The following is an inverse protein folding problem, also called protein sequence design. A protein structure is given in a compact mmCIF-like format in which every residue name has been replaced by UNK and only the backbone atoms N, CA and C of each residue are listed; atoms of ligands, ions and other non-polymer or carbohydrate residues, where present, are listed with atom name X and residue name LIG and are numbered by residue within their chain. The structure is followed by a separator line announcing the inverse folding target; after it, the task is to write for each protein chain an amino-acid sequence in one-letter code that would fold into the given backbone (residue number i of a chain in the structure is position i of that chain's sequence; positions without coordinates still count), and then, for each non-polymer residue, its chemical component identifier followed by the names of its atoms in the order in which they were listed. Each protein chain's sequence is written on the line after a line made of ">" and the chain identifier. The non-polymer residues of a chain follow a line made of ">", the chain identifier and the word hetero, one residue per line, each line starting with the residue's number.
data_IF_042671476335
#
_entry.id   IF_042671476335
#
_cell.length_a   1.000
_cell.length_b   1.000
_cell.length_c   1.000
_cell.angle_alpha   90.00
_cell.angle_beta   90.00
_cell.angle_gamma   90.00
#
_symmetry.space_group_name_H-M   'P 1'
#
loop_
_entity.id
_entity.type
_entity.pdbx_description
1 polymer ?
#
# COMPACT_ATOMS: atom_id res chain seq x y z
N UNK A 1 -24.80 -20.40 -7.51
CA UNK A 1 -24.71 -19.68 -7.02
C UNK A 1 -23.02 -20.76 -6.99
N UNK A 2 -22.01 -20.44 -7.56
CA UNK A 2 -20.69 -21.06 -7.51
C UNK A 2 -19.84 -20.15 -7.88
N UNK A 3 -18.26 -19.99 -7.02
CA UNK A 3 -17.33 -19.55 -7.48
C UNK A 3 -17.24 -18.49 -6.51
N UNK A 4 -17.02 -19.01 -5.39
CA UNK A 4 -15.86 -17.96 -4.04
C UNK A 4 -15.02 -18.24 -3.50
N UNK A 5 -14.65 -19.72 -3.80
CA UNK A 5 -13.90 -20.23 -2.94
C UNK A 5 -12.49 -20.65 -4.17
N UNK A 6 -12.33 -20.17 -5.48
CA UNK A 6 -11.17 -20.41 -6.18
C UNK A 6 -10.44 -19.20 -5.79
N UNK A 7 -10.56 -18.24 -5.80
CA UNK A 7 -9.89 -17.15 -5.40
C UNK A 7 -8.90 -17.31 -4.08
N UNK A 8 -9.14 -17.74 -3.26
CA UNK A 8 -8.93 -17.94 -1.84
C UNK A 8 -7.53 -18.74 -1.93
N UNK A 9 -7.63 -19.78 -2.65
CA UNK A 9 -6.77 -21.04 -3.14
C UNK A 9 -5.35 -20.65 -3.95
N UNK A 10 -6.03 -19.65 -5.08
CA UNK A 10 -5.08 -19.24 -5.88
C UNK A 10 -4.55 -18.45 -4.95
N UNK A 11 -5.03 -17.72 -4.05
CA UNK A 11 -4.00 -16.48 -3.37
C UNK A 11 -2.85 -17.93 -2.31
N UNK A 12 -3.57 -18.76 -1.91
CA UNK A 12 -2.59 -19.54 -0.80
C UNK A 12 -1.45 -19.99 -1.61
N UNK A 13 -1.21 -20.12 -3.50
CA UNK A 13 0.42 -20.70 -3.86
C UNK A 13 1.10 -19.34 -4.32
N UNK A 14 0.79 -17.94 -4.12
CA UNK A 14 1.05 -16.82 -4.80
C UNK A 14 2.22 -16.28 -3.71
N UNK A 15 2.98 -16.95 -2.18
CA UNK A 15 4.02 -16.93 -1.54
C UNK A 15 3.68 -15.26 -1.29
N UNK A 16 2.90 -15.30 -0.25
CA UNK A 16 2.82 -14.41 1.06
C UNK A 16 3.53 -13.42 2.03
N UNK A 17 4.56 -14.13 1.38
CA UNK A 17 5.92 -13.68 2.49
C UNK A 17 6.69 -12.71 1.96
N UNK A 18 6.96 -12.31 0.68
CA UNK A 18 7.84 -11.30 0.56
C UNK A 18 6.76 -10.30 -1.23
N UNK A 19 6.47 -8.90 -1.08
CA UNK A 19 6.00 -8.06 -2.08
C UNK A 19 4.72 -8.53 -3.04
N UNK A 20 3.82 -9.45 -1.97
CA UNK A 20 2.49 -9.26 -3.07
C UNK A 20 1.85 -8.41 -2.98
N UNK A 21 2.16 -8.17 -1.55
CA UNK A 21 0.93 -6.80 -0.60
C UNK A 21 0.94 -5.39 -1.48
N UNK A 22 2.35 -4.84 -2.58
CA UNK A 22 2.50 -3.87 -3.28
C UNK A 22 1.98 -4.00 -4.48
N UNK A 23 2.02 -5.26 -5.27
CA UNK A 23 0.95 -5.50 -6.05
C UNK A 23 -0.53 -5.73 -5.78
N UNK A 24 -0.89 -6.46 -5.06
CA UNK A 24 -2.58 -6.18 -4.43
C UNK A 24 -2.97 -5.12 -4.34
N UNK A 25 -2.31 -4.02 -4.09
CA UNK A 25 -2.99 -3.08 -3.66
C UNK A 25 -2.74 -1.85 -5.39
N UNK A 26 -2.07 -2.50 -5.71
CA UNK A 26 -1.98 -1.77 -7.01
C UNK A 26 -3.50 -2.19 -8.29
N UNK A 27 -3.53 -3.64 -8.46
CA UNK A 27 -4.75 -4.33 -8.28
C UNK A 27 -6.15 -3.47 -7.74
N UNK A 28 -5.98 -3.42 -6.50
CA UNK A 28 -7.35 -2.34 -5.98
C UNK A 28 -7.53 -1.17 -6.20
N UNK A 29 -6.61 -0.36 -6.30
CA UNK A 29 -6.61 0.78 -7.16
C UNK A 29 -7.10 1.23 -8.26
N UNK A 30 -6.82 -0.37 -9.20
CA UNK A 30 -7.43 0.62 -10.64
C UNK A 30 -8.88 -0.05 -10.51
N UNK A 31 -9.19 -0.99 -9.96
CA UNK A 31 -10.97 -1.72 -9.65
C UNK A 31 -11.40 -0.26 -8.60
N UNK A 32 -10.89 0.31 -7.98
CA UNK A 32 -11.28 1.67 -6.92
C UNK A 32 -11.17 2.68 -7.80
N UNK A 33 -10.35 3.43 -8.40
CA UNK A 33 -10.73 4.02 -10.25
C UNK A 33 -12.06 3.76 -11.05
N UNK A 34 -12.03 2.61 -11.16
CA UNK A 34 -13.20 2.29 -12.14
C UNK A 34 -14.18 2.21 -11.32
N UNK A 35 -14.95 2.36 -10.05
CA UNK A 35 -15.64 2.77 -9.10
C UNK A 35 -16.35 3.71 -9.52
N UNK A 36 -15.01 5.03 -8.87
CA UNK A 36 -15.32 6.06 -8.99
C UNK A 36 -15.45 7.01 -10.50
N UNK A 37 -14.86 6.71 -10.83
CA UNK A 37 -15.54 7.45 -12.57
C UNK A 37 -16.45 6.77 -12.73
N UNK A 38 -17.03 5.73 -12.57
CA UNK A 38 -18.49 5.06 -13.04
C UNK A 38 -19.82 5.48 -11.71
N UNK A 39 -19.05 6.11 -10.63
CA UNK A 39 -20.02 6.37 -9.64
C UNK A 39 -20.02 8.11 -9.77
N UNK A 40 -19.32 8.52 -10.26
CA UNK A 40 -18.98 9.78 -10.91
C UNK A 40 -19.95 10.32 -12.18
N UNK A 41 -19.91 9.40 -13.34
CA UNK A 41 -20.81 9.37 -14.86
C UNK A 41 -22.50 9.05 -13.60
N UNK A 42 -22.27 8.42 -12.89
CA UNK A 42 -24.16 7.88 -12.90
C UNK A 42 -24.47 8.57 -11.73
N UNK A 43 -23.73 9.72 -10.95
CA UNK A 43 -24.15 11.09 -10.33
C UNK A 43 -24.40 12.36 -11.16
N UNK A 44 -23.67 12.23 -12.14
CA UNK A 44 -23.68 13.29 -13.42
C UNK A 44 -25.73 13.01 -13.55
N UNK A 45 -25.60 11.66 -14.30
CA UNK A 45 -27.06 11.51 -14.72
C UNK A 45 -28.03 11.68 -13.87
N UNK A 46 -28.13 11.44 -11.98
CA UNK A 46 -29.00 11.78 -11.49
C UNK A 46 -29.07 13.32 -11.34
N UNK A 47 -28.09 14.10 -11.19
CA UNK A 47 -28.35 15.24 -11.16
C UNK A 47 -29.44 15.65 -11.98
N UNK A 48 -30.24 15.74 -13.01
CA UNK A 48 -31.09 16.19 -14.49
C UNK A 48 -32.06 15.17 -13.86
N UNK A 49 -32.30 14.19 -12.85
CA UNK A 49 -33.26 13.26 -12.94
C UNK A 49 -34.23 14.13 -11.38
N UNK A 50 -33.30 14.50 -10.60
CA UNK A 50 -33.82 15.15 -9.38
C UNK A 50 -33.94 16.96 -9.98
N UNK A 51 -35.49 17.11 -9.34
CA UNK A 51 -35.79 18.51 -9.62
C UNK A 51 -35.08 19.30 -8.68
N UNK A 52 -34.19 20.39 -8.60
CA UNK A 52 -33.84 21.55 -8.00
C UNK A 52 -32.48 21.44 -7.66
N UNK A 53 -31.83 20.32 -8.22
CA UNK A 53 -30.17 20.16 -8.22
C UNK A 53 -29.75 21.45 -9.59
N UNK A 54 -30.28 21.41 -10.58
CA UNK A 54 -29.74 22.39 -11.51
C UNK A 54 -28.51 22.29 -11.52
N UNK A 55 -27.81 23.20 -11.80
CA UNK A 55 -26.51 23.73 -11.63
C UNK A 55 -25.15 23.73 -10.40
N UNK A 56 -26.04 23.45 -9.54
CA UNK A 56 -24.93 23.43 -8.24
C UNK A 56 -25.21 22.00 -7.88
N UNK A 57 -25.93 21.02 -8.53
CA UNK A 57 -25.76 19.58 -7.93
C UNK A 57 -24.70 19.20 -8.95
N UNK A 58 -24.49 19.74 -9.84
CA UNK A 58 -23.61 19.24 -11.13
C UNK A 58 -22.36 19.71 -11.17
N UNK A 59 -22.13 21.10 -10.32
CA UNK A 59 -20.45 21.22 -9.20
C UNK A 59 -20.50 20.60 -8.30
N UNK A 60 -21.49 20.39 -7.12
CA UNK A 60 -21.23 19.22 -6.43
C UNK A 60 -20.79 18.06 -6.52
N UNK A 61 -21.24 17.42 -7.79
CA UNK A 61 -20.65 15.99 -7.75
C UNK A 61 -19.43 15.96 -8.76
N UNK A 62 -19.24 17.05 -9.53
CA UNK A 62 -17.80 17.03 -10.02
C UNK A 62 -16.93 17.48 -9.11
N UNK A 63 -16.74 18.24 -8.07
CA UNK A 63 -16.34 18.63 -7.27
C UNK A 63 -15.76 16.93 -5.96
N UNK A 64 -16.99 17.00 -5.32
CA UNK A 64 -16.89 15.31 -4.77
C UNK A 64 -15.94 14.24 -5.77
N UNK A 65 -16.37 13.74 -7.35
CA UNK A 65 -15.68 12.92 -7.94
C UNK A 65 -14.29 13.03 -7.80
N UNK A 66 -13.75 14.39 -8.03
CA UNK A 66 -11.97 14.78 -7.71
C UNK A 66 -11.51 15.02 -6.60
N UNK A 67 -12.35 15.42 -5.41
CA UNK A 67 -12.01 14.93 -4.17
C UNK A 67 -11.99 13.45 -3.89
N UNK A 68 -12.62 12.53 -4.38
CA UNK A 68 -12.86 10.89 -3.95
C UNK A 68 -11.51 10.64 -4.76
N UNK A 69 -11.52 10.69 -6.07
CA UNK A 69 -10.60 10.37 -6.71
C UNK A 69 -8.98 10.54 -6.12
N UNK A 70 -8.73 11.71 -5.71
CA UNK A 70 -7.88 12.56 -5.13
C UNK A 70 -7.47 11.48 -3.86
N UNK A 71 -8.84 11.80 -2.85
CA UNK A 71 -8.78 10.76 -1.66
C UNK A 71 -8.45 9.50 -2.21
N UNK A 72 -8.61 8.93 -3.05
CA UNK A 72 -8.58 7.36 -3.03
C UNK A 72 -6.70 6.48 -3.38
N UNK A 73 -6.61 8.26 -4.03
CA UNK A 73 -5.35 8.01 -4.66
C UNK A 73 -4.20 8.16 -3.36
N UNK A 74 -4.32 9.21 -2.26
CA UNK A 74 -3.41 9.32 -1.67
C UNK A 74 -3.59 8.11 -0.71
N UNK A 75 -4.68 7.46 -0.61
CA UNK A 75 -5.18 6.22 0.58
C UNK A 75 -4.40 5.09 -0.18
N UNK A 76 -3.99 4.92 -1.70
CA UNK A 76 -3.45 3.70 -2.08
C UNK A 76 -1.91 3.67 -2.12
N UNK A 77 -1.62 5.08 -2.38
CA UNK A 77 0.02 5.94 -1.98
C UNK A 77 0.80 5.43 -1.04
N UNK A 78 -0.66 5.44 0.36
CA UNK A 78 -0.12 5.48 1.70
C UNK A 78 0.05 4.25 1.91
N UNK A 79 -0.51 3.40 1.77
CA UNK A 79 -0.70 2.05 2.13
C UNK A 79 0.77 0.79 1.56
N UNK A 80 1.10 1.36 -0.08
CA UNK A 80 2.29 1.27 -0.61
C UNK A 80 3.21 1.50 -0.12
N UNK A 81 3.38 3.14 0.40
CA UNK A 81 4.62 3.63 0.53
C UNK A 81 4.62 3.27 2.34
N UNK A 82 4.01 2.31 3.27
CA UNK A 82 4.44 1.96 4.41
C UNK A 82 4.48 0.99 4.70
N UNK A 83 4.26 -0.36 3.72
CA UNK A 83 4.81 -1.62 3.23
C UNK A 83 5.97 -1.54 2.78
N UNK A 84 6.70 -0.45 1.95
CA UNK A 84 8.02 0.02 1.55
C UNK A 84 8.98 -0.04 2.50
N UNK A 85 8.39 1.36 3.42
CA UNK A 85 8.91 1.75 4.70
C UNK A 85 9.49 0.44 5.65
N UNK A 86 8.42 -0.51 5.81
CA UNK A 86 8.75 -1.73 6.41
C UNK A 86 9.40 -2.38 5.85
N UNK A 87 9.53 -2.42 4.87
CA UNK A 87 10.68 -3.80 3.80
C UNK A 87 11.98 -2.74 4.15
N UNK A 88 12.35 -1.62 4.28
CA UNK A 88 13.28 -0.54 4.38
C UNK A 88 14.22 -0.72 5.69
N UNK A 89 13.13 -0.71 6.70
CA UNK A 89 13.47 -1.09 8.00
C UNK A 89 14.04 -2.22 8.36
N UNK A 90 13.45 -3.38 7.69
CA UNK A 90 13.90 -4.97 7.92
C UNK A 90 15.31 -5.13 7.24
N UNK A 91 15.15 -4.69 6.30
CA UNK A 91 16.97 -4.48 5.24
C UNK A 91 17.67 -3.72 6.43
N UNK A 92 17.30 -2.09 6.50
CA UNK A 92 18.44 -1.70 7.83
C UNK A 92 18.68 -2.82 8.86
N UNK A 93 17.65 -3.17 9.94
CA UNK A 93 17.76 -4.35 11.00
C UNK A 93 18.56 -5.26 11.06
N UNK A 94 18.89 -6.14 9.10
CA UNK A 94 19.66 -6.79 8.97
C UNK A 94 20.88 -6.96 8.56
N UNK A 95 20.91 -5.29 8.12
CA UNK A 95 22.41 -4.55 7.98
C UNK A 95 23.42 -4.79 9.45
N UNK A 96 22.85 -3.93 10.51
CA UNK A 96 22.70 -3.91 11.91
C UNK A 96 23.29 -4.62 12.29
N UNK A 97 21.99 -6.55 12.30
CA UNK A 97 22.68 -7.26 12.82
C UNK A 97 24.13 -8.25 12.17
N UNK A 98 24.40 -8.03 11.10
CA UNK A 98 25.78 -8.60 10.27
C UNK A 98 26.77 -7.70 10.99
N UNK A 99 26.48 -6.44 10.94
CA UNK A 99 27.74 -5.24 11.94
C UNK A 99 28.19 -6.03 13.04
N UNK A 100 26.97 -6.11 13.92
CA UNK A 100 27.24 -6.54 15.34
C UNK A 100 27.80 -7.89 15.38
N UNK A 101 27.78 -8.97 14.76
CA UNK A 101 28.48 -9.98 14.30
C UNK A 101 29.69 -9.77 14.11
N UNK A 102 30.43 -9.05 13.31
CA UNK A 102 31.55 -8.90 12.73
C UNK A 102 32.45 -7.95 14.08
N UNK A 103 31.75 -7.69 14.89
CA UNK A 103 32.14 -6.31 16.01
C UNK A 103 32.62 -7.51 17.22
N UNK A 104 31.57 -8.33 17.34
CA UNK A 104 31.80 -9.66 18.09
C UNK A 104 33.11 -10.57 17.83
N UNK A 105 33.15 -11.07 16.13
CA UNK A 105 34.30 -10.96 15.70
C UNK A 105 35.28 -10.86 16.08
N UNK A 106 35.69 -9.67 15.93
CA UNK A 106 36.69 -8.49 15.94
C UNK A 106 37.01 -9.02 17.68
N UNK A 107 36.10 -8.11 18.59
CA UNK A 107 36.39 -8.66 20.20
C UNK A 107 36.85 -10.25 20.50
N UNK A 108 36.60 -11.01 19.87
CA UNK A 108 37.00 -12.14 20.14
C UNK A 108 38.69 -12.59 19.61
N UNK A 109 39.07 -11.81 18.97
CA UNK A 109 40.87 -11.62 18.36
C UNK A 109 41.72 -11.19 19.55
N UNK A 110 42.81 -12.34 19.23
CA UNK A 110 43.40 -12.56 21.03
C UNK A 110 43.96 -11.12 20.83
N UNK A 111 44.68 -10.87 19.89
CA UNK A 111 45.30 -9.19 19.71
C UNK A 111 44.47 -7.97 20.11
N UNK A 112 43.66 -8.15 19.85
CA UNK A 112 42.40 -6.66 20.32
C UNK A 112 42.08 -6.82 21.54
N UNK A 113 42.03 -8.76 22.20
CA UNK A 113 41.84 -8.31 23.27
C UNK A 113 42.71 -8.31 24.53
N UNK A 114 44.23 -8.40 23.96
CA UNK A 114 45.13 -7.86 24.99
C UNK A 114 45.12 -6.70 25.41
N UNK A 115 44.68 -5.20 24.02
CA UNK A 115 44.63 -3.68 24.18
C UNK A 115 43.75 -3.40 25.62
N UNK A 116 42.77 -4.00 25.39
CA UNK A 116 41.76 -3.70 26.35
C UNK A 116 41.42 -3.89 27.78
N UNK A 117 42.84 -4.53 28.08
CA UNK A 117 42.51 -5.37 29.34
C UNK A 117 43.92 -4.76 30.29
N UNK A 118 44.47 -3.87 29.62
CA UNK A 118 45.27 -2.73 30.62
C UNK A 118 44.88 -1.63 30.89
#
# INVERSE_FOLDING_TARGET
>A
MKNKSSVVKWFGYLGFDHFIAPFLIKLIYWVGVLVIVSAGIGGFFATFEMPGRGMGGVLQTLVAAVLSLLFWRLMCELLILAFNIYARLVEIRNLLSHRQERMDAYRKVPGVRALNNE
#
